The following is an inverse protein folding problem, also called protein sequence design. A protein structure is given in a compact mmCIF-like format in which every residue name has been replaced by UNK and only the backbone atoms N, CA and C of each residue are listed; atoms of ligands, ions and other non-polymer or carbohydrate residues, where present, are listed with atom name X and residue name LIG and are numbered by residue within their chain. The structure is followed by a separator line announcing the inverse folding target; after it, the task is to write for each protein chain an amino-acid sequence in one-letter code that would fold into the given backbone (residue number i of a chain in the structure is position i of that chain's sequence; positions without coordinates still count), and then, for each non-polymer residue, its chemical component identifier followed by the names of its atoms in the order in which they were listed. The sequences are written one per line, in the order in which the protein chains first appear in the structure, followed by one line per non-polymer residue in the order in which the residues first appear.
data_IF_161591808851
#
_entry.id   IF_161591808851
#
_cell.length_a   1.000
_cell.length_b   1.000
_cell.length_c   1.000
_cell.angle_alpha   90.00
_cell.angle_beta   90.00
_cell.angle_gamma   90.00
#
_symmetry.space_group_name_H-M   'P 1'
#
loop_
_entity.id
_entity.type
_entity.pdbx_description
1 polymer ?
#
# COMPACT_ATOMS: atom_id res chain seq x y z
N UNK A 1 22.63 -11.92 -15.59
CA UNK A 1 22.58 -10.48 -15.34
C UNK A 1 22.58 -9.82 -13.77
N UNK A 2 23.91 -8.63 -13.77
CA UNK A 2 24.03 -8.57 -12.03
C UNK A 2 23.57 -7.30 -12.59
N UNK A 3 22.56 -6.54 -12.14
CA UNK A 3 22.62 -5.11 -11.74
C UNK A 3 23.40 -4.66 -10.39
N UNK A 4 24.26 -5.57 -9.72
CA UNK A 4 24.99 -5.32 -8.76
C UNK A 4 26.41 -4.86 -9.52
N UNK A 5 26.58 -4.87 -10.89
CA UNK A 5 27.96 -4.07 -11.51
C UNK A 5 27.55 -2.98 -11.81
N UNK A 6 26.48 -2.22 -11.91
CA UNK A 6 26.42 -1.02 -11.77
C UNK A 6 27.40 -0.36 -10.80
N UNK A 7 28.31 0.42 -10.68
CA UNK A 7 29.14 1.20 -10.02
C UNK A 7 28.13 2.08 -9.32
N UNK A 8 27.99 2.08 -7.85
CA UNK A 8 27.90 3.21 -7.04
C UNK A 8 25.95 3.19 -7.64
N UNK A 9 25.32 1.94 -7.77
CA UNK A 9 23.80 1.51 -8.16
C UNK A 9 22.90 2.10 -7.04
N UNK A 10 23.28 2.23 -5.62
CA UNK A 10 21.99 2.87 -4.34
C UNK A 10 21.85 4.55 -5.35
N UNK A 11 23.08 4.98 -5.33
CA UNK A 11 23.04 6.63 -5.45
C UNK A 11 22.57 6.47 -7.00
N UNK A 12 22.65 6.01 -7.85
CA UNK A 12 22.32 5.66 -9.18
C UNK A 12 20.99 5.81 -9.37
N UNK A 13 20.02 4.92 -8.76
CA UNK A 13 19.09 4.58 -8.51
C UNK A 13 17.78 5.69 -7.95
N UNK A 14 18.81 6.37 -6.52
CA UNK A 14 17.84 7.34 -5.95
C UNK A 14 18.23 8.88 -6.61
N UNK A 15 19.55 9.11 -7.74
CA UNK A 15 19.33 10.17 -8.56
C UNK A 15 18.42 10.44 -9.38
N UNK A 16 17.88 9.14 -10.24
CA UNK A 16 16.99 8.46 -11.48
C UNK A 16 15.30 8.78 -10.64
N UNK A 17 15.08 8.64 -9.61
CA UNK A 17 13.87 8.91 -8.65
C UNK A 17 14.34 10.25 -8.45
N UNK A 18 14.50 10.94 -8.16
CA UNK A 18 14.82 12.74 -7.64
C UNK A 18 14.85 13.17 -8.91
N UNK A 19 15.73 13.20 -10.07
CA UNK A 19 15.62 13.48 -11.38
C UNK A 19 14.51 13.83 -12.19
N UNK A 20 13.73 12.63 -11.79
CA UNK A 20 12.15 12.05 -12.34
C UNK A 20 11.36 13.13 -11.31
N UNK A 21 11.68 13.39 -9.98
CA UNK A 21 10.79 14.26 -9.31
C UNK A 21 11.24 15.58 -9.63
N UNK A 22 12.22 16.06 -9.75
CA UNK A 22 11.93 17.46 -10.40
C UNK A 22 12.10 17.65 -11.40
N UNK A 23 11.74 17.30 -12.14
CA UNK A 23 11.16 17.38 -13.63
C UNK A 23 9.63 17.41 -13.86
N UNK A 24 8.52 17.23 -12.77
CA UNK A 24 7.66 17.30 -12.36
C UNK A 24 6.97 18.52 -12.14
N UNK A 25 5.88 19.46 -12.85
CA UNK A 25 5.53 20.44 -12.70
C UNK A 25 4.87 20.66 -10.94
N UNK A 26 5.27 21.93 -10.87
CA UNK A 26 5.50 22.32 -9.26
C UNK A 26 4.50 22.05 -8.31
N UNK A 27 2.77 22.03 -9.32
CA UNK A 27 1.49 21.66 -9.12
C UNK A 27 1.57 20.41 -7.81
N UNK A 28 0.92 20.26 -6.95
CA UNK A 28 1.45 19.20 -5.92
C UNK A 28 2.90 18.96 -5.33
N UNK A 29 3.50 19.64 -5.36
CA UNK A 29 4.91 19.53 -5.18
C UNK A 29 5.29 20.35 -3.45
N UNK A 30 5.51 19.92 -2.08
CA UNK A 30 5.60 20.63 -1.05
C UNK A 30 6.20 22.06 -1.53
N UNK A 31 5.74 22.67 -0.89
CA UNK A 31 5.89 24.73 -0.59
C UNK A 31 6.81 25.16 0.26
N UNK A 32 7.24 25.67 0.21
CA UNK A 32 8.77 26.33 0.90
C UNK A 32 8.16 27.73 0.91
N UNK A 33 7.68 28.65 2.01
CA UNK A 33 7.45 29.57 2.27
C UNK A 33 7.94 30.17 3.60
N UNK A 34 7.59 31.44 3.70
CA UNK A 34 9.02 32.50 4.90
C UNK A 34 8.67 31.86 6.22
N UNK A 35 7.52 31.30 6.33
CA UNK A 35 7.32 30.94 8.41
C UNK A 35 7.10 29.29 8.43
N UNK A 36 6.86 28.51 6.87
CA UNK A 36 6.52 27.13 6.85
C UNK A 36 6.86 26.52 5.69
N UNK A 37 7.41 25.24 6.02
CA UNK A 37 7.93 24.56 4.67
C UNK A 37 6.96 23.18 5.12
N UNK A 38 6.86 22.64 3.86
CA UNK A 38 5.95 21.35 3.55
C UNK A 38 7.40 20.46 3.29
N UNK A 39 7.09 19.26 3.69
CA UNK A 39 8.14 17.90 3.55
C UNK A 39 7.34 16.84 3.25
N UNK A 40 7.49 16.02 2.25
CA UNK A 40 7.10 15.14 2.06
C UNK A 40 8.49 13.53 1.85
N UNK A 41 7.42 12.37 1.53
CA UNK A 41 8.08 11.55 1.68
C UNK A 41 8.60 10.81 0.10
N UNK A 42 9.44 10.58 -0.62
CA UNK A 42 9.24 10.15 -2.49
C UNK A 42 9.69 9.04 -2.18
N UNK A 43 9.37 8.18 -2.77
CA UNK A 43 9.46 6.59 -3.74
C UNK A 43 9.19 6.28 -5.23
N UNK A 44 9.85 5.63 -5.18
CA UNK A 44 10.13 5.02 -7.08
C UNK A 44 10.40 3.48 -7.28
N UNK A 45 9.94 3.03 -8.16
CA UNK A 45 10.12 1.77 -8.66
C UNK A 45 10.66 1.89 -9.98
N UNK A 46 12.09 1.44 -9.76
CA UNK A 46 12.61 1.81 -11.13
C UNK A 46 13.17 0.36 -11.46
N UNK A 47 12.98 0.26 -13.39
CA UNK A 47 13.34 -1.66 -13.30
C UNK A 47 14.62 -0.93 -14.56
N UNK A 48 15.05 -2.16 -13.92
CA UNK A 48 16.66 -2.29 -14.56
C UNK A 48 17.50 -3.78 -15.61
N UNK A 49 17.25 -3.48 -16.71
CA UNK A 49 17.73 -4.46 -18.00
C UNK A 49 19.23 -4.50 -18.11
N UNK A 50 19.79 -4.21 -17.50
CA UNK A 50 21.03 -4.71 -18.21
C UNK A 50 22.09 -3.97 -16.96
N UNK A 51 23.56 -4.50 -17.07
CA UNK A 51 24.58 -3.83 -16.13
C UNK A 51 24.90 -2.23 -16.38
N UNK A 52 24.59 -2.29 -17.64
CA UNK A 52 24.59 -0.32 -18.00
C UNK A 52 23.57 0.95 -17.13
N UNK A 53 24.07 1.69 -16.59
CA UNK A 53 23.18 2.87 -15.46
C UNK A 53 22.30 3.45 -16.45
N UNK A 54 22.55 3.53 -17.72
CA UNK A 54 21.38 4.22 -18.48
C UNK A 54 20.45 3.18 -18.89
N UNK A 55 20.14 1.84 -18.49
CA UNK A 55 19.38 0.61 -18.80
C UNK A 55 18.51 1.11 -17.22
N UNK A 56 18.56 1.94 -16.20
CA UNK A 56 17.56 2.11 -15.45
C UNK A 56 16.75 3.60 -15.48
N UNK A 57 15.84 2.54 -15.12
CA UNK A 57 14.12 3.61 -15.65
C UNK A 57 13.09 3.54 -14.71
N UNK A 58 12.87 4.85 -14.27
CA UNK A 58 11.77 4.75 -13.43
C UNK A 58 10.76 4.84 -14.05
N UNK A 59 10.12 3.39 -13.44
CA UNK A 59 8.63 3.09 -14.30
C UNK A 59 7.43 3.49 -13.67
N UNK A 60 7.05 4.07 -11.62
CA UNK A 60 6.44 4.68 -11.25
C UNK A 60 6.99 4.95 -9.90
N UNK A 61 6.73 6.63 -9.60
CA UNK A 61 7.12 7.69 -9.06
C UNK A 61 5.93 7.82 -7.64
N UNK A 62 5.79 8.34 -6.24
CA UNK A 62 5.46 8.37 -5.46
C UNK A 62 5.29 9.37 -4.33
N UNK A 63 4.91 10.20 -3.75
CA UNK A 63 5.29 11.00 -2.77
C UNK A 63 3.93 11.17 -2.14
N UNK A 64 3.80 11.23 -0.44
CA UNK A 64 2.81 11.40 0.31
C UNK A 64 3.05 10.41 1.54
N UNK A 65 1.93 10.99 2.66
CA UNK A 65 2.24 10.75 4.25
C UNK A 65 1.35 10.88 4.91
N UNK A 66 0.10 10.59 4.40
CA UNK A 66 -1.05 10.92 4.68
C UNK A 66 -1.82 9.57 4.13
N UNK A 67 -2.86 9.44 5.13
CA UNK A 67 -3.94 7.74 4.84
C UNK A 67 -5.51 8.60 5.47
N UNK A 68 -6.23 7.92 4.40
CA UNK A 68 -7.60 8.07 4.89
C UNK A 68 -7.97 7.90 6.41
N UNK A 69 -8.70 8.68 7.43
CA UNK A 69 -9.13 7.98 8.53
C UNK A 69 -10.60 7.08 7.63
N UNK A 70 -10.86 5.83 8.48
CA UNK A 70 -11.85 5.39 8.47
C UNK A 70 -13.14 5.83 8.46
N UNK A 71 -13.32 7.21 8.42
CA UNK A 71 -14.81 7.68 8.95
C UNK A 71 -15.15 9.05 7.48
N UNK A 72 -13.74 8.33 6.84
CA UNK A 72 -13.74 9.35 4.88
C UNK A 72 -13.58 8.33 4.04
N UNK A 73 -13.62 7.31 3.98
CA UNK A 73 -13.34 5.89 3.23
C UNK A 73 -14.80 5.33 2.37
N UNK A 74 -14.97 5.83 1.20
CA UNK A 74 -15.57 5.46 0.41
C UNK A 74 -15.78 4.00 -0.02
N UNK A 75 -17.10 3.33 0.16
CA UNK A 75 -17.68 1.64 -0.47
C UNK A 75 -17.54 1.68 -1.70
N UNK A 76 -17.27 3.08 -2.50
CA UNK A 76 -17.27 2.76 -4.14
C UNK A 76 -15.85 2.72 -4.75
N UNK A 77 -14.80 2.43 -3.80
CA UNK A 77 -13.15 1.94 -4.48
C UNK A 77 -12.59 3.59 -4.95
N UNK A 78 -13.09 4.10 -4.86
CA UNK A 78 -12.14 5.28 -6.04
C UNK A 78 -11.99 6.53 -5.13
N UNK A 79 -11.42 6.29 -3.89
CA UNK A 79 -10.14 6.76 -2.95
C UNK A 79 -9.02 5.98 -2.76
N UNK A 80 -8.35 6.87 -2.81
CA UNK A 80 -6.64 6.41 -2.62
C UNK A 80 -6.24 6.31 -0.77
N UNK A 81 -7.03 5.46 -0.20
CA UNK A 81 -6.83 5.32 1.16
C UNK A 81 -5.55 5.31 1.98
N UNK A 82 -4.51 5.18 1.24
CA UNK A 82 -3.51 5.26 1.41
C UNK A 82 -2.54 5.61 0.82
N UNK A 83 -1.99 6.86 1.17
CA UNK A 83 -1.38 7.93 0.13
C UNK A 83 0.02 8.01 0.66
N UNK A 84 0.68 7.41 1.20
CA UNK A 84 1.86 6.92 1.77
C UNK A 84 2.64 6.86 -0.05
N UNK A 85 4.19 7.66 0.12
CA UNK A 85 4.78 7.17 -1.33
C UNK A 85 5.22 6.19 -1.81
N UNK A 86 5.61 4.86 -1.24
CA UNK A 86 5.60 3.44 -1.08
C UNK A 86 4.53 3.04 -1.85
N UNK A 87 3.14 3.25 -1.35
CA UNK A 87 1.78 2.69 -1.47
C UNK A 87 1.75 3.48 -2.86
N UNK A 88 1.59 4.34 -3.01
CA UNK A 88 1.22 5.28 -4.30
C UNK A 88 2.24 4.59 -5.73
N UNK A 89 3.43 4.57 -5.05
CA UNK A 89 4.42 3.83 -6.28
C UNK A 89 3.97 2.22 -6.60
N UNK A 90 4.01 1.82 -5.31
CA UNK A 90 3.31 0.59 -5.65
C UNK A 90 1.89 0.22 -6.36
N UNK A 91 1.30 1.15 -6.28
CA UNK A 91 -0.15 1.34 -7.33
C UNK A 91 -0.31 1.76 -8.15
N UNK A 92 0.87 2.72 -8.61
CA UNK A 92 1.27 2.75 -9.76
C UNK A 92 1.62 1.90 -11.20
N UNK A 93 2.92 1.13 -9.95
CA UNK A 93 3.23 0.30 -10.95
C UNK A 93 2.39 -0.94 -10.84
N UNK A 94 1.15 -0.98 -10.23
CA UNK A 94 0.35 -2.18 -10.87
C UNK A 94 -0.44 -1.85 -12.55
N UNK A 95 -0.69 -0.06 -12.13
CA UNK A 95 -1.26 -0.01 -13.36
C UNK A 95 -0.09 -0.13 -14.44
N UNK A 96 0.99 0.50 -14.67
CA UNK A 96 2.27 0.27 -15.42
C UNK A 96 1.87 -1.52 -15.67
N UNK A 97 2.14 -2.69 -14.69
CA UNK A 97 2.40 -3.62 -15.21
C UNK A 97 0.99 -3.95 -16.19
N UNK A 98 -0.52 -4.15 -15.69
CA UNK A 98 -1.32 -4.04 -16.56
C UNK A 98 -1.17 -3.34 -17.87
N UNK A 99 -0.79 -2.02 -18.41
CA UNK A 99 -0.36 -1.71 -19.53
C UNK A 99 0.55 -2.49 -20.51
N UNK A 100 2.01 -3.20 -19.63
CA UNK A 100 2.71 -3.96 -20.09
C UNK A 100 2.45 -5.19 -20.60
N UNK A 101 1.33 -5.99 -19.60
CA UNK A 101 0.56 -7.28 -19.79
C UNK A 101 0.03 -7.26 -21.25
N UNK A 102 -1.19 -5.67 -21.23
CA UNK A 102 -1.62 -5.75 -22.41
C UNK A 102 -1.50 -5.48 -23.25
N UNK A 103 0.07 -4.26 -23.47
CA UNK A 103 0.87 -4.62 -24.76
C UNK A 103 1.69 -5.96 -25.14
N UNK A 104 2.23 -6.64 -24.44
CA UNK A 104 2.17 -7.93 -24.51
C UNK A 104 1.38 -8.77 -25.39
N UNK A 105 -0.20 -8.89 -24.79
CA UNK A 105 -1.20 -9.84 -25.42
C UNK A 105 -1.64 -8.98 -26.49
N UNK A 106 -1.19 -7.80 -27.33
CA UNK A 106 -1.47 -7.34 -28.50
C UNK A 106 -0.19 -7.31 -29.32
N UNK A 107 0.84 -7.92 -29.05
CA UNK A 107 2.64 -8.03 -29.61
C UNK A 107 3.14 -6.75 -29.88
N UNK A 108 2.65 -5.87 -29.05
CA UNK A 108 3.14 -4.85 -28.68
C UNK A 108 4.79 -4.79 -27.96
N UNK A 109 5.87 -3.68 -27.85
CA UNK A 109 6.72 -3.70 -27.19
C UNK A 109 6.02 -3.50 -25.86
N UNK A 110 7.04 -4.72 -24.73
CA UNK A 110 6.71 -5.13 -23.63
C UNK A 110 7.87 -5.85 -22.91
N UNK A 111 7.88 -5.70 -21.24
CA UNK A 111 8.69 -6.32 -20.42
C UNK A 111 8.21 -7.31 -20.12
N UNK A 112 7.21 -7.92 -21.10
CA UNK A 112 6.52 -9.42 -20.96
C UNK A 112 6.66 -9.98 -21.80
N UNK A 113 6.99 -11.59 -21.70
CA UNK A 113 7.18 -12.14 -22.65
C UNK A 113 6.47 -13.33 -22.34
N UNK A 114 5.35 -13.79 -23.37
CA UNK A 114 4.47 -14.76 -23.52
C UNK A 114 4.89 -16.21 -22.84
N UNK A 115 4.99 -16.88 -22.50
CA UNK A 115 5.30 -18.28 -21.59
C UNK A 115 4.14 -19.57 -22.09
N UNK A 116 4.71 -19.88 -23.04
CA UNK A 116 3.96 -21.25 -23.12
C UNK A 116 4.17 -22.01 -22.21
N UNK A 117 3.27 -22.41 -21.35
CA UNK A 117 2.82 -23.20 -20.26
C UNK A 117 2.71 -24.48 -20.85
N UNK A 118 3.33 -25.65 -20.43
CA UNK A 118 2.57 -26.77 -20.49
C UNK A 118 1.62 -27.06 -19.41
N UNK A 119 0.24 -28.08 -19.68
CA UNK A 119 -0.59 -27.99 -19.07
C UNK A 119 -1.64 -26.75 -19.44
N UNK A 120 -1.77 -25.82 -19.93
CA UNK A 120 -2.88 -25.11 -20.13
C UNK A 120 -2.40 -23.23 -19.09
N UNK A 121 -1.43 -23.30 -18.30
CA UNK A 121 -1.53 -22.24 -17.77
C UNK A 121 -0.37 -20.93 -18.57
N UNK A 122 -0.86 -20.29 -19.10
CA UNK A 122 -0.20 -19.22 -19.50
C UNK A 122 0.40 -17.90 -19.05
N UNK A 123 0.82 -17.82 -17.98
CA UNK A 123 1.25 -16.73 -17.25
C UNK A 123 2.43 -15.75 -17.98
N UNK A 124 1.65 -14.52 -18.01
CA UNK A 124 3.21 -13.47 -18.52
C UNK A 124 4.56 -13.16 -17.85
N UNK A 125 4.97 -13.27 -18.26
CA UNK A 125 6.46 -13.96 -17.30
C UNK A 125 7.86 -12.54 -17.45
N UNK A 126 8.02 -11.71 -16.75
CA UNK A 126 9.06 -10.82 -16.89
C UNK A 126 10.33 -11.39 -17.48
N UNK A 127 11.33 -11.29 -18.36
CA UNK A 127 12.70 -11.77 -18.71
C UNK A 127 13.53 -10.63 -18.40
N UNK A 128 15.08 -10.32 -18.11
CA UNK A 128 15.99 -9.92 -18.06
C UNK A 128 15.71 -8.48 -17.51
N UNK A 129 14.68 -8.46 -16.47
CA UNK A 129 14.40 -6.99 -15.88
C UNK A 129 14.52 -7.18 -14.51
N UNK A 130 14.85 -6.45 -13.75
CA UNK A 130 14.76 -6.99 -12.00
C UNK A 130 14.04 -5.03 -11.90
N UNK A 131 13.56 -5.21 -10.36
CA UNK A 131 12.91 -4.13 -9.98
C UNK A 131 13.39 -3.76 -8.66
N UNK A 132 13.43 -2.41 -8.23
CA UNK A 132 13.93 -1.50 -7.40
C UNK A 132 13.39 -0.47 -6.93
N UNK A 133 13.53 -0.47 -5.47
CA UNK A 133 12.57 0.47 -4.86
C UNK A 133 13.31 1.82 -4.07
N UNK A 134 13.74 3.00 -4.61
CA UNK A 134 13.57 3.96 -3.36
C UNK A 134 12.52 4.69 -2.86
N UNK A 135 13.57 4.61 -1.33
CA UNK A 135 12.31 5.39 -0.30
C UNK A 135 13.70 6.53 0.25
N UNK A 136 12.95 7.96 0.11
CA UNK A 136 13.69 8.94 0.64
C UNK A 136 14.13 9.04 2.21
N UNK A 137 12.88 8.25 3.22
CA UNK A 137 13.50 7.76 4.54
C UNK A 137 12.93 6.39 5.30
N UNK A 138 13.54 6.09 5.85
CA UNK A 138 12.94 4.52 6.37
C UNK A 138 11.72 4.54 6.25
N UNK A 139 10.86 3.09 5.79
CA UNK A 139 9.45 3.22 5.62
C UNK A 139 8.49 2.80 7.20
N UNK A 140 7.37 3.74 7.39
CA UNK A 140 6.70 3.93 8.46
C UNK A 140 6.66 2.90 9.21
N UNK A 141 6.70 2.22 10.49
CA UNK A 141 6.21 0.83 11.33
C UNK A 141 7.61 0.36 11.65
N UNK A 142 7.75 -0.80 12.23
CA UNK A 142 9.15 -1.69 12.53
C UNK A 142 10.48 -1.11 11.93
N UNK A 143 10.35 -1.05 10.70
CA UNK A 143 11.66 0.09 10.19
C UNK A 143 12.54 1.09 10.12
N UNK A 144 11.71 1.98 11.06
CA UNK A 144 11.87 3.12 11.47
C UNK A 144 11.81 2.84 13.02
N UNK A 145 11.67 2.24 13.46
CA UNK A 145 11.03 2.61 14.99
C UNK A 145 12.63 2.78 15.98
N UNK A 146 13.36 2.56 15.50
CA UNK A 146 15.19 2.35 16.02
C UNK A 146 15.48 4.38 16.02
N UNK A 147 15.54 4.58 14.43
CA UNK A 147 15.75 5.77 14.03
C UNK A 147 15.30 6.67 14.70
N UNK A 148 14.06 6.70 14.69
CA UNK A 148 12.78 7.63 15.61
C UNK A 148 13.47 8.02 17.19
N UNK A 149 13.35 6.41 17.55
CA UNK A 149 14.04 6.99 19.56
C UNK A 149 15.52 7.82 19.43
N UNK A 150 16.15 7.26 18.27
CA UNK A 150 17.59 7.80 18.48
C UNK A 150 17.49 9.68 18.06
N UNK A 151 16.41 9.60 17.36
CA UNK A 151 16.69 11.24 16.62
C UNK A 151 15.88 12.26 17.74
N UNK A 152 15.61 11.60 18.95
CA UNK A 152 14.77 12.49 20.25
C UNK A 152 13.71 13.27 19.60
N UNK A 153 12.90 13.20 18.63
CA UNK A 153 11.76 13.58 17.68
C UNK A 153 10.64 13.15 18.37
N UNK A 154 10.81 12.56 19.55
CA UNK A 154 10.03 11.65 20.14
C UNK A 154 9.44 12.35 21.82
N UNK A 155 8.66 12.89 21.54
CA UNK A 155 7.81 13.15 23.01
C UNK A 155 7.16 11.75 23.23
N UNK A 156 6.84 10.85 24.06
CA UNK A 156 5.55 9.64 24.69
C UNK A 156 5.15 10.51 24.45
N UNK A 157 3.78 10.53 23.55
CA UNK A 157 2.72 10.73 23.17
C UNK A 157 1.80 10.10 24.55
N UNK A 158 1.76 10.94 25.84
CA UNK A 158 1.24 10.18 26.81
C UNK A 158 -0.20 9.63 26.60
N UNK A 159 -0.49 8.26 26.40
CA UNK A 159 -1.33 7.30 26.20
C UNK A 159 -1.99 7.38 27.01
N UNK A 160 -2.20 7.97 28.00
CA UNK A 160 -3.05 8.74 29.13
C UNK A 160 -3.29 10.30 28.87
N UNK A 161 -3.10 10.91 27.84
CA UNK A 161 -3.14 12.29 27.66
C UNK A 161 -4.64 12.31 27.15
N UNK A 162 -5.41 13.24 27.49
CA UNK A 162 -6.86 13.40 26.91
C UNK A 162 -7.19 13.59 25.46
N UNK A 163 -6.01 14.08 24.71
CA UNK A 163 -6.47 13.81 23.12
C UNK A 163 -5.88 12.93 22.54
N UNK A 164 -5.43 11.36 23.08
CA UNK A 164 -5.41 10.21 22.69
C UNK A 164 -6.21 10.10 21.87
N UNK A 165 -6.85 9.77 20.39
CA UNK A 165 -7.87 8.89 19.74
C UNK A 165 -7.75 7.64 20.30
N UNK A 166 -8.42 6.83 20.95
CA UNK A 166 -8.92 5.74 21.23
C UNK A 166 -9.20 4.90 19.73
N UNK A 167 -9.04 3.38 19.86
CA UNK A 167 -9.48 3.11 18.53
C UNK A 167 -10.06 2.11 18.19
N UNK A 168 -11.30 2.37 17.25
CA UNK A 168 -12.56 1.88 17.05
C UNK A 168 -12.35 0.16 17.41
N UNK A 169 -13.28 -0.50 17.46
CA UNK A 169 -13.62 -1.94 17.84
C UNK A 169 -13.24 -2.63 16.47
N UNK A 170 -14.21 -1.91 15.56
CA UNK A 170 -14.35 -2.40 14.25
C UNK A 170 -12.69 -2.71 13.65
N UNK A 171 -11.59 -1.80 14.02
CA UNK A 171 -10.16 -2.26 13.48
C UNK A 171 -9.46 -3.25 14.23
N UNK A 172 -9.87 -3.74 15.45
CA UNK A 172 -9.50 -4.92 16.23
C UNK A 172 -10.36 -5.91 16.05
N UNK A 173 -11.71 -6.19 15.69
CA UNK A 173 -12.46 -7.15 15.17
C UNK A 173 -12.03 -7.73 13.71
N UNK A 174 -12.05 -6.49 12.73
CA UNK A 174 -11.13 -7.26 12.03
C UNK A 174 -9.77 -7.51 11.50
N UNK A 175 -9.00 -7.89 12.57
CA UNK A 175 -7.72 -8.38 12.71
C UNK A 175 -7.82 -10.25 12.44
N UNK A 176 -7.05 -10.28 11.21
CA UNK A 176 -7.21 -11.82 11.15
C UNK A 176 -7.51 -12.89 11.96
N UNK A 177 -6.68 -12.61 12.86
CA UNK A 177 -7.23 -14.00 13.84
C UNK A 177 -8.62 -13.68 14.69
N UNK A 178 -8.98 -12.27 14.95
CA UNK A 178 -10.58 -12.32 15.13
C UNK A 178 -11.56 -13.19 14.55
N UNK A 179 -11.01 -12.37 12.53
CA UNK A 179 -12.17 -12.79 11.70
C UNK A 179 -12.05 -14.50 11.76
N UNK A 180 -11.07 -15.36 11.42
CA UNK A 180 -11.24 -16.63 11.93
C UNK A 180 -11.67 -17.48 12.79
N UNK A 181 -11.33 -16.81 14.02
CA UNK A 181 -12.71 -17.57 14.93
C UNK A 181 -13.26 -16.95 14.67
N UNK A 182 -14.12 -16.16 14.49
CA UNK A 182 -15.54 -15.96 14.52
C UNK A 182 -16.30 -17.30 13.30
N UNK A 183 -15.40 -16.97 12.25
CA UNK A 183 -15.98 -17.98 11.18
C UNK A 183 -15.46 -19.71 11.45
N UNK A 184 -14.51 -19.75 12.86
CA UNK A 184 -14.45 -21.53 13.02
C UNK A 184 -15.66 -21.55 13.94
N UNK A 185 -16.39 -20.77 14.51
CA UNK A 185 -17.68 -20.70 15.34
C UNK A 185 -16.92 -21.29 16.90
N UNK A 186 -15.91 -20.51 17.10
CA UNK A 186 -15.27 -20.08 18.71
C UNK A 186 -16.72 -19.64 19.18
N UNK A 187 -16.81 -19.51 20.33
CA UNK A 187 -17.84 -18.38 20.99
C UNK A 187 -17.17 -17.70 21.37
N UNK A 188 -17.14 -16.42 21.68
CA UNK A 188 -16.28 -15.46 22.45
C UNK A 188 -17.13 -15.57 23.41
N UNK A 189 -16.55 -16.22 24.96
CA UNK A 189 -17.18 -16.17 25.93
C UNK A 189 -17.94 -14.58 26.25
N UNK A 190 -18.86 -14.45 26.33
CA UNK A 190 -19.28 -13.05 26.93
C UNK A 190 -18.66 -12.71 28.00
N UNK A 191 -17.96 -11.51 27.98
CA UNK A 191 -17.51 -10.85 29.43
C UNK A 191 -18.66 -9.64 29.20
N UNK A 192 -19.21 -9.58 30.37
CA UNK A 192 -20.22 -8.59 30.29
C UNK A 192 -19.62 -7.12 30.14
N UNK A 193 -21.14 -6.48 29.47
CA UNK A 193 -21.00 -5.44 28.78
C UNK A 193 -20.83 -4.35 29.65
N UNK A 194 -19.68 -3.84 29.51
CA UNK A 194 -19.18 -2.47 30.26
C UNK A 194 -19.80 -0.74 29.33
N UNK A 195 -20.46 0.10 29.98
CA UNK A 195 -21.00 0.73 29.26
C UNK A 195 -21.49 0.98 27.49
N UNK A 196 -22.25 1.17 26.72
CA UNK A 196 -22.21 1.89 25.69
C UNK A 196 -21.46 2.55 24.48
N UNK A 197 -21.05 3.29 25.69
CA UNK A 197 -19.37 4.13 25.21
C UNK A 197 -18.15 3.23 25.06
N UNK A 198 -18.20 2.37 26.36
CA UNK A 198 -16.68 1.16 26.07
C UNK A 198 -16.85 -0.11 25.05
N UNK A 199 -18.40 -0.31 24.92
CA UNK A 199 -18.24 -1.61 23.64
C UNK A 199 -17.46 -0.96 22.20
N UNK A 200 -17.18 0.32 22.04
CA UNK A 200 -16.41 0.69 20.81
C UNK A 200 -14.82 0.82 21.25
N UNK A 201 -14.53 1.16 21.94
CA UNK A 201 -13.57 0.79 22.62
C UNK A 201 -12.77 -0.38 23.31
N UNK A 202 -12.50 -1.32 22.37
CA UNK A 202 -11.54 -2.20 23.45
C UNK A 202 -9.99 -2.12 23.86
N UNK A 203 -9.83 -2.40 25.20
CA UNK A 203 -8.92 -2.39 25.72
C UNK A 203 -8.09 -3.98 25.98
N UNK A 204 -7.97 -4.90 25.05
CA UNK A 204 -7.41 -6.22 25.23
C UNK A 204 -6.29 -5.86 25.13
N UNK A 205 -5.64 -6.42 26.29
CA UNK A 205 -3.80 -6.93 26.33
C UNK A 205 -3.63 -7.89 25.84
N UNK A 206 -4.43 -8.85 24.91
CA UNK A 206 -3.75 -9.95 24.31
C UNK A 206 -3.33 -8.90 22.43
N UNK A 207 -4.18 -8.42 22.11
CA UNK A 207 -3.91 -7.45 20.93
C UNK A 207 -2.89 -6.61 20.92
N UNK A 208 -1.29 -7.27 20.29
CA UNK A 208 -0.30 -7.05 19.56
C UNK A 208 -0.01 -6.24 18.51
N UNK A 209 -1.45 -5.88 18.07
CA UNK A 209 -1.64 -4.60 17.20
C UNK A 209 -1.09 -3.55 18.24
N UNK A 210 -0.19 -2.06 17.73
CA UNK A 210 -0.06 -1.07 18.17
C UNK A 210 -0.84 -0.13 17.08
N UNK A 211 -1.00 1.21 17.45
CA UNK A 211 -1.27 2.54 16.58
C UNK A 211 -0.06 2.85 16.22
N UNK A 212 0.23 3.24 14.87
CA UNK A 212 1.50 3.97 14.75
C UNK A 212 2.82 4.12 15.39
N UNK A 213 3.00 5.06 16.58
CA UNK A 213 4.12 4.92 17.34
C UNK A 213 3.83 4.48 19.01
N UNK A 214 3.34 4.06 19.35
CA UNK A 214 3.01 3.73 20.65
C UNK A 214 3.78 2.26 20.70
N UNK A 215 4.36 2.47 21.56
CA UNK A 215 4.96 1.80 22.64
C UNK A 215 6.67 1.16 21.51
N UNK A 216 6.95 2.29 20.94
CA UNK A 216 8.08 2.23 19.83
C UNK A 216 9.43 1.21 20.15
N UNK A 217 9.48 1.02 21.66
CA UNK A 217 10.71 0.12 22.08
C UNK A 217 9.93 -1.43 21.62
N UNK A 218 8.30 -2.03 21.55
CA UNK A 218 7.94 -3.13 20.49
C UNK A 218 8.30 -3.07 19.27
N UNK A 219 9.32 -4.13 19.02
CA UNK A 219 9.53 -4.52 17.88
C UNK A 219 9.31 -5.25 17.64
N UNK A 220 9.20 -5.55 15.93
CA UNK A 220 9.03 -6.93 15.03
C UNK A 220 7.45 -6.91 14.92
N UNK A 221 6.53 -5.97 15.69
CA UNK A 221 4.86 -6.15 15.70
C UNK A 221 4.55 -5.49 14.24
N UNK A 222 3.22 -5.93 14.78
CA UNK A 222 2.34 -5.06 13.52
C UNK A 222 1.78 -3.60 13.52
N UNK A 223 1.99 -2.80 13.08
CA UNK A 223 1.36 -1.68 13.13
C UNK A 223 0.29 -0.55 12.50
N UNK A 224 -0.44 -0.27 13.04
CA UNK A 224 -1.66 0.39 12.17
C UNK A 224 -1.20 2.11 11.93
N UNK A 225 -1.59 2.91 11.13
CA UNK A 225 -1.54 3.85 10.58
C UNK A 225 -2.59 5.37 11.13
N UNK A 226 -2.63 5.99 11.53
CA UNK A 226 -1.94 6.97 11.31
C UNK A 226 -0.59 7.27 12.46
N UNK A 227 0.64 7.36 12.40
CA UNK A 227 1.57 7.92 13.36
C UNK A 227 1.12 8.40 14.55
N UNK A 228 0.33 9.62 14.35
CA UNK A 228 0.35 10.43 15.75
C UNK A 228 -1.02 10.10 16.17
N UNK A 229 -0.77 9.92 17.88
CA UNK A 229 -2.21 9.26 18.56
C UNK A 229 -3.14 10.46 18.77
N UNK A 230 -3.19 11.63 18.13
CA UNK A 230 -4.09 12.82 18.19
C UNK A 230 -5.21 12.41 16.80
N UNK A 231 -4.42 11.99 15.83
CA UNK A 231 -5.18 11.84 14.35
C UNK A 231 -6.06 10.59 14.40
N UNK A 232 -6.98 10.78 13.48
CA UNK A 232 -8.23 9.84 13.19
C UNK A 232 -7.80 8.34 13.02
N UNK A 233 -8.29 7.37 13.41
CA UNK A 233 -7.49 5.77 13.23
C UNK A 233 -7.98 5.33 12.03
N UNK A 234 -6.99 4.69 10.84
CA UNK A 234 -7.37 4.25 9.77
C UNK A 234 -7.21 2.74 9.64
N UNK A 235 -8.26 2.36 8.66
CA UNK A 235 -7.63 0.47 8.25
C UNK A 235 -6.06 0.18 7.56
N UNK A 236 -5.27 0.93 7.61
CA UNK A 236 -3.88 1.23 7.44
C UNK A 236 -3.18 0.48 7.81
N UNK A 237 -2.31 -0.44 7.31
CA UNK A 237 -1.20 -0.86 8.25
C UNK A 237 -0.16 -0.27 7.94
N UNK A 238 1.35 -0.55 8.50
CA UNK A 238 2.34 0.56 8.10
C UNK A 238 2.80 -0.25 6.65
N UNK A 239 3.65 0.94 6.48
CA UNK A 239 4.81 0.68 5.13
C UNK A 239 5.94 -0.40 5.38
N UNK A 240 6.42 -0.45 6.45
CA UNK A 240 6.99 -1.76 6.90
C UNK A 240 6.14 -3.07 6.76
N UNK A 241 5.10 -2.97 7.24
CA UNK A 241 3.85 -4.33 6.97
C UNK A 241 3.65 -4.76 6.12
N UNK A 242 3.53 -3.59 4.69
CA UNK A 242 3.28 -3.79 3.95
C UNK A 242 3.98 -4.18 3.00
N UNK A 243 5.03 -3.70 2.67
CA UNK A 243 6.58 -3.97 2.06
C UNK A 243 7.24 -5.34 2.38
N UNK A 244 7.11 -6.02 3.68
CA UNK A 244 7.03 -7.31 4.17
C UNK A 244 6.02 -8.54 3.34
N UNK A 245 4.82 -7.65 3.65
CA UNK A 245 3.64 -8.48 2.76
C UNK A 245 3.67 -8.65 1.13
N UNK A 246 4.47 -7.66 0.78
CA UNK A 246 4.92 -7.74 -0.74
C UNK A 246 5.83 -8.62 -0.87
N UNK A 247 7.27 -8.82 -0.03
CA UNK A 247 8.24 -9.79 -0.15
C UNK A 247 7.52 -11.70 -0.11
N UNK A 248 6.15 -11.84 0.06
CA UNK A 248 5.90 -12.84 0.11
C UNK A 248 4.75 -12.90 -1.08
N UNK A 249 4.20 -12.44 -1.24
CA UNK A 249 3.23 -12.14 -2.19
C UNK A 249 3.17 -11.91 -3.55
N UNK A 250 4.40 -10.71 -3.33
CA UNK A 250 4.86 -9.82 -5.00
C UNK A 250 4.08 -8.53 -5.07
N UNK A 251 4.69 -7.48 -5.42
CA UNK A 251 4.34 -6.39 -6.16
C UNK A 251 3.09 -6.25 -7.09
N UNK A 252 2.37 -7.21 -7.82
CA UNK A 252 1.43 -7.01 -8.94
C UNK A 252 0.08 -7.20 -8.23
N UNK A 253 -0.26 -7.50 -6.93
CA UNK A 253 -1.11 -7.74 -6.48
C UNK A 253 -2.30 -8.78 -6.83
N UNK A 254 -3.42 -9.49 -5.94
CA UNK A 254 -3.92 -10.44 -6.51
C UNK A 254 -4.58 -9.98 -7.80
N UNK A 255 -4.89 -8.44 -8.10
CA UNK A 255 -5.70 -8.38 -9.24
C UNK A 255 -4.73 -8.85 -11.05
N UNK A 256 -3.44 -9.15 -10.48
CA UNK A 256 -2.64 -9.61 -11.87
C UNK A 256 -2.09 -11.17 -11.98
N UNK A 257 -2.44 -11.35 -10.26
CA UNK A 257 -1.90 -12.73 -10.09
C UNK A 257 -1.88 -13.63 -10.51
N UNK A 258 -3.16 -13.73 -11.35
CA UNK A 258 -3.84 -15.00 -12.52
C UNK A 258 -3.51 -14.68 -13.56
N UNK A 259 -2.29 -13.68 -14.53
CA UNK A 259 -2.15 -13.40 -15.40
C UNK A 259 -0.95 -12.93 -15.34
N UNK A 260 -0.01 -12.61 -14.76
CA UNK A 260 1.45 -12.76 -14.40
C UNK A 260 2.56 -13.29 -13.73
N UNK A 261 3.23 -14.21 -13.58
CA UNK A 261 4.45 -14.99 -11.98
C UNK A 261 4.18 -13.65 -11.04
N UNK A 262 4.48 -13.90 -9.80
CA UNK A 262 4.95 -12.90 -8.92
C UNK A 262 6.35 -12.44 -8.94
N UNK A 263 5.91 -10.91 -9.26
CA UNK A 263 6.97 -9.70 -9.30
C UNK A 263 7.51 -8.95 -7.92
N UNK A 264 8.97 -9.21 -7.78
CA UNK A 264 9.82 -9.54 -5.94
C UNK A 264 10.57 -7.90 -6.71
N UNK A 265 11.17 -7.16 -5.35
CA UNK A 265 12.20 -6.19 -5.37
C UNK A 265 12.97 -7.21 -4.91
N UNK A 266 14.01 -6.86 -6.22
CA UNK A 266 15.75 -7.01 -6.11
C UNK A 266 16.15 -6.20 -5.18
N UNK A 267 16.18 -4.78 -4.90
CA UNK A 267 16.62 -4.14 -3.37
C UNK A 267 15.91 -3.05 -3.60
N UNK A 268 16.09 -2.58 -2.00
CA UNK A 268 15.30 -1.47 -2.07
C UNK A 268 16.64 -0.32 -0.76
N UNK A 269 16.66 1.44 -1.93
CA UNK A 269 17.48 2.07 -1.71
C UNK A 269 16.37 2.97 -0.59
N UNK A 270 17.36 3.33 0.80
CA UNK A 270 17.05 4.23 1.99
C UNK A 270 17.67 5.35 1.58
N UNK A 271 16.89 6.45 1.52
CA UNK A 271 17.73 7.93 2.00
C UNK A 271 17.79 8.22 3.15
N UNK A 272 17.06 8.85 4.06
CA UNK A 272 17.46 8.79 5.44
C UNK A 272 16.79 7.53 6.33
N UNK A 273 17.19 7.58 7.69
CA UNK A 273 17.46 7.09 8.77
C UNK A 273 17.37 5.48 8.36
N UNK A 274 18.25 5.51 7.60
CA UNK A 274 18.79 3.72 7.34
C UNK A 274 19.13 2.95 8.46
N UNK A 275 18.57 2.05 9.43
CA UNK A 275 19.21 1.27 10.09
C UNK A 275 19.36 -0.45 9.49
N UNK A 276 20.35 -1.06 9.65
CA UNK A 276 20.14 -1.94 8.14
C UNK A 276 19.42 -3.11 9.31
N UNK A 277 19.72 -3.46 10.72
CA UNK A 277 19.24 -4.28 11.58
C UNK A 277 17.57 -4.59 11.33
N UNK A 278 17.03 -2.88 11.87
CA UNK A 278 15.57 -2.18 11.42
C UNK A 278 14.89 -3.21 10.70
N UNK A 279 16.01 -2.65 9.35
CA UNK A 279 15.24 -2.62 7.68
C UNK A 279 15.17 -4.36 7.78
N UNK A 280 15.97 -5.03 7.96
CA UNK A 280 16.21 -6.52 7.84
C UNK A 280 15.38 -7.42 8.81
N UNK A 281 15.22 -7.02 10.09
CA UNK A 281 13.69 -7.69 10.96
C UNK A 281 12.81 -7.30 10.45
N UNK A 282 12.16 -6.03 9.87
CA UNK A 282 10.87 -5.55 9.60
C UNK A 282 10.65 -5.90 8.26
N UNK A 283 11.57 -6.05 7.63
CA UNK A 283 11.15 -6.41 6.10
C UNK A 283 11.21 -7.69 5.45
N UNK A 284 11.38 -8.68 5.73
CA UNK A 284 11.41 -10.31 6.04
C UNK A 284 12.36 -11.05 7.35
N UNK A 285 12.98 -10.13 7.54
CA UNK A 285 13.34 -10.74 8.99
C UNK A 285 12.74 -11.67 10.05
N UNK A 286 11.05 -11.28 10.14
CA UNK A 286 10.18 -11.35 10.69
C UNK A 286 9.08 -12.14 10.35
N UNK A 287 9.39 -12.77 8.91
CA UNK A 287 9.16 -13.89 7.98
C UNK A 287 9.92 -15.02 8.11
N UNK A 288 10.12 -15.62 9.01
CA UNK A 288 10.69 -16.82 9.14
C UNK A 288 10.10 -17.71 8.09
N UNK A 289 10.91 -18.36 7.48
CA UNK A 289 10.52 -19.07 6.30
C UNK A 289 9.84 -20.45 6.32
N UNK A 290 8.42 -20.97 6.08
CA UNK A 290 7.71 -21.63 6.42
C UNK A 290 7.24 -22.94 5.07
N UNK A 291 6.70 -24.16 5.55
CA UNK A 291 6.27 -24.86 3.92
C UNK A 291 5.22 -23.94 3.97
N UNK A 292 4.43 -23.14 3.75
CA UNK A 292 3.61 -22.47 3.29
C UNK A 292 3.67 -21.66 2.46
N UNK A 293 4.99 -20.67 2.80
CA UNK A 293 5.32 -19.69 2.08
C UNK A 293 6.72 -19.49 1.77
N UNK A 294 7.46 -18.60 1.09
CA UNK A 294 8.77 -18.38 0.78
C UNK A 294 8.55 -16.20 0.94
N UNK A 295 9.54 -16.03 1.85
CA UNK A 295 9.53 -14.62 1.67
C UNK A 295 10.90 -14.05 0.65
N UNK A 296 10.31 -13.66 -0.03
CA UNK A 296 11.86 -12.70 -0.95
C UNK A 296 12.59 -11.95 0.34
N UNK A 297 14.56 -11.92 0.50
CA UNK A 297 15.08 -10.79 0.46
C UNK A 297 15.61 -9.94 -0.56
N UNK A 298 15.00 -8.94 -0.32
CA UNK A 298 15.64 -7.85 -1.16
C UNK A 298 17.03 -7.31 -0.43
N UNK A 299 18.05 -6.95 -1.39
CA UNK A 299 18.99 -6.15 -0.55
C UNK A 299 18.60 -4.88 -0.15
N UNK A 300 18.91 -4.49 1.11
CA UNK A 300 18.93 -3.20 1.06
C UNK A 300 20.16 -2.28 1.17
N UNK A 301 19.80 -0.94 0.71
CA UNK A 301 21.25 -0.57 0.71
C UNK A 301 20.64 1.65 1.54
N UNK A 302 21.26 2.12 1.75
CA UNK A 302 21.46 3.31 2.29
C UNK A 302 22.19 3.86 0.86
N UNK A 303 21.21 5.34 0.69
CA UNK A 303 22.25 6.17 -0.77
C UNK A 303 22.50 7.44 0.19
N UNK A 304 23.96 8.34 -0.43
CA UNK A 304 23.79 9.11 -0.04
C UNK A 304 23.42 10.81 -0.67
N UNK A 305 22.40 10.00 -1.57
CA UNK A 305 21.61 10.91 -1.84
C UNK A 305 20.18 11.60 -1.05
N UNK A 306 20.48 13.28 -0.65
CA UNK A 306 19.36 13.77 -0.19
C UNK A 306 18.36 13.67 -0.93
N UNK A 307 17.21 13.85 -0.46
CA UNK A 307 15.88 14.48 -1.10
C UNK A 307 15.86 15.88 -0.92
N UNK A 308 15.94 16.97 -1.26
CA UNK A 308 15.46 18.19 -1.23
C UNK A 308 14.04 18.50 -0.62
N UNK A 309 13.25 17.59 -0.45
CA UNK A 309 11.78 17.85 -0.02
C UNK A 309 11.62 17.19 1.69
N UNK A 310 12.72 16.40 1.84
CA UNK A 310 12.40 15.51 2.99
C UNK A 310 12.57 16.67 4.17
N UNK A 311 12.08 16.12 5.42
CA UNK A 311 11.98 16.59 6.59
C UNK A 311 13.87 16.79 7.12
N UNK A 312 14.14 16.00 7.39
CA UNK A 312 15.86 16.19 7.11
C UNK A 312 16.34 17.08 6.74
N UNK A 313 16.39 17.33 5.46
CA UNK A 313 16.66 18.39 4.34
C UNK A 313 16.35 19.49 4.72
N UNK A 314 15.16 20.18 4.65
CA UNK A 314 14.71 21.25 5.16
C UNK A 314 14.77 21.56 6.65
N UNK A 315 14.82 21.20 7.36
CA UNK A 315 15.47 21.07 8.56
C UNK A 315 16.85 21.72 9.05
N UNK A 316 17.94 21.16 7.68
CA UNK A 316 19.04 21.80 7.37
C UNK A 316 19.07 22.90 6.99
N UNK A 317 18.64 23.37 6.12
CA UNK A 317 18.19 24.41 4.86
C UNK A 317 17.42 25.63 5.44
N UNK A 318 16.38 25.25 6.99
CA UNK A 318 15.82 26.30 7.35
C UNK A 318 15.10 25.83 8.86
N UNK A 319 16.79 26.27 9.08
CA UNK A 319 16.62 25.94 10.86
C UNK A 319 15.33 26.46 11.68
N UNK A 320 15.11 27.75 11.20
CA UNK A 320 13.99 28.47 11.95
C UNK A 320 12.57 28.07 11.08
N UNK A 321 12.24 27.57 10.30
CA UNK A 321 10.83 27.45 9.39
C UNK A 321 10.25 26.04 10.53
N UNK A 322 8.54 26.82 10.67
CA UNK A 322 7.88 25.47 11.05
C UNK A 322 7.49 23.84 10.05
N UNK A 323 8.31 22.99 10.11
CA UNK A 323 8.32 21.61 8.83
C UNK A 323 6.92 21.49 8.92
N UNK A 324 6.32 21.36 8.39
CA UNK A 324 4.84 20.32 8.31
C UNK A 324 4.53 19.45 6.89
N UNK A 325 4.11 18.44 7.41
CA UNK A 325 4.25 17.37 6.07
C UNK A 325 2.83 18.22 5.48
N UNK A 326 3.40 17.63 3.85
CA UNK A 326 2.33 17.91 3.17
C UNK A 326 0.95 16.82 2.83
N UNK A 327 0.27 18.26 2.62
CA UNK A 327 -1.70 17.35 2.36
C UNK A 327 -1.45 16.43 0.86
N UNK A 328 -0.48 17.06 0.03
CA UNK A 328 -0.75 15.98 -1.39
C UNK A 328 0.41 14.93 -1.41
N UNK A 329 -0.08 14.09 -2.03
CA UNK A 329 0.52 13.00 -2.58
C UNK A 329 0.56 12.80 -4.06
N UNK A 330 1.69 12.86 -4.93
CA UNK A 330 1.88 12.69 -6.32
C UNK A 330 2.03 11.17 -6.88
N UNK A 331 1.21 10.90 -7.90
CA UNK A 331 1.65 9.33 -8.44
C UNK A 331 1.71 9.73 -10.20
N UNK A 332 3.15 9.99 -10.14
CA UNK A 332 3.74 9.35 -11.60
C UNK A 332 3.90 7.98 -12.01
N UNK A 333 3.35 7.35 -13.21
CA UNK A 333 3.25 6.17 -13.91
C UNK A 333 4.27 6.29 -15.48
N UNK A 334 5.35 5.82 -15.34
CA UNK A 334 5.59 5.79 -16.82
C UNK A 334 4.62 5.02 -17.99
N UNK A 335 4.97 6.08 -19.28
CA UNK A 335 3.56 5.90 -20.28
C UNK A 335 2.23 6.66 -20.02
N UNK A 336 2.03 7.59 -19.05
CA UNK A 336 1.03 8.32 -19.24
C UNK A 336 1.68 9.55 -19.15
N UNK A 337 0.78 10.23 -19.81
CA UNK A 337 1.01 11.88 -20.14
C UNK A 337 1.04 12.75 -19.05
N UNK A 338 0.52 12.57 -18.32
CA UNK A 338 0.91 13.77 -16.45
C UNK A 338 0.62 12.96 -15.28
N UNK A 339 1.60 13.20 -14.66
CA UNK A 339 1.08 13.14 -13.04
C UNK A 339 0.27 13.64 -12.06
N UNK A 340 -0.42 12.81 -11.42
CA UNK A 340 -1.99 12.99 -10.54
C UNK A 340 -1.18 13.68 -9.46
N UNK A 341 -1.91 14.87 -8.79
CA UNK A 341 -1.94 15.19 -7.34
C UNK A 341 -2.89 14.51 -6.74
N UNK A 342 -3.13 14.32 -5.90
CA UNK A 342 -3.79 13.54 -5.02
C UNK A 342 -3.96 14.40 -3.74
N UNK A 343 -5.31 14.92 -3.36
CA UNK A 343 -5.85 15.30 -2.08
C UNK A 343 -6.70 14.60 -1.57
N UNK A 344 -6.66 14.31 -0.05
CA UNK A 344 -7.12 13.58 0.32
C UNK A 344 -7.82 12.47 -0.13
N UNK A 345 -7.06 11.39 -0.76
CA UNK A 345 -6.73 10.26 -1.48
C UNK A 345 -7.59 10.48 -2.74
N UNK A 346 -8.23 11.31 -2.99
CA UNK A 346 -8.71 11.98 -4.30
C UNK A 346 -8.03 12.54 -5.48
N UNK A 347 -7.76 12.61 -7.00
CA UNK A 347 -7.23 13.26 -7.83
C UNK A 347 -7.47 14.97 -7.62
N UNK A 348 -6.99 15.89 -7.43
CA UNK A 348 -6.84 17.42 -7.39
C UNK A 348 -8.07 17.99 -7.96
N UNK A 349 -9.06 18.14 -8.09
CA UNK A 349 -10.22 19.16 -8.24
C UNK A 349 -11.58 17.80 -8.28
N UNK A 350 -11.04 16.37 -7.85
CA UNK A 350 -12.55 15.89 -7.52
C UNK A 350 -13.24 16.61 -7.07
N UNK A 351 -14.64 16.73 -6.99
CA UNK A 351 -15.94 17.28 -6.03
C UNK A 351 -15.35 16.74 -4.78
N UNK A 352 -15.89 17.35 -3.21
CA UNK A 352 -15.49 16.90 -2.05
C UNK A 352 -16.75 16.03 -1.43
N UNK A 353 -17.94 16.45 -1.89
CA UNK A 353 -18.75 15.17 -2.35
C UNK A 353 -19.70 14.69 -2.91
N UNK A 354 -19.68 13.52 -2.92
CA UNK A 354 -20.48 12.54 -4.07
C UNK A 354 -21.53 11.72 -3.64
N UNK A 355 -22.27 11.83 -4.49
CA UNK A 355 -23.38 11.09 -4.51
C UNK A 355 -23.33 9.53 -5.15
N UNK A 356 -22.67 8.72 -4.54
CA UNK A 356 -22.66 8.00 -5.45
C UNK A 356 -20.54 7.96 -5.79
N UNK A 357 -20.14 7.19 -6.91
CA UNK A 357 -18.49 6.75 -7.39
C UNK A 357 -18.09 8.13 -8.21
N UNK A 358 -16.62 8.58 -8.07
CA UNK A 358 -16.21 9.81 -8.33
C UNK A 358 -16.30 9.26 -10.39
N UNK A 359 -16.31 10.34 -10.81
CA UNK A 359 -16.61 10.36 -11.87
C UNK A 359 -15.06 9.79 -12.93
N UNK A 360 -14.75 9.30 -14.43
CA UNK A 360 -13.62 9.13 -14.27
C UNK A 360 -12.71 9.98 -14.80
N UNK A 361 -13.76 11.19 -14.92
CA UNK A 361 -12.17 12.48 -15.43
C UNK A 361 -11.16 12.86 -14.31
N UNK A 362 -11.92 12.83 -12.83
CA UNK A 362 -11.78 12.84 -12.13
C UNK A 362 -11.36 11.99 -10.89
N UNK A 363 -11.84 10.69 -11.40
CA UNK A 363 -11.17 9.97 -10.10
C UNK A 363 -9.56 9.35 -10.75
N UNK A 364 -9.09 8.94 -9.65
CA UNK A 364 -7.43 8.34 -9.60
C UNK A 364 -7.56 7.27 -10.83
N UNK A 365 -6.25 7.48 -11.47
CA UNK A 365 -5.97 6.01 -11.96
C UNK A 365 -5.02 5.12 -11.38
N UNK A 366 -4.83 5.41 -9.66
CA UNK A 366 -4.62 4.38 -8.71
C UNK A 366 -5.29 4.10 -8.35
N UNK A 367 -6.52 4.62 -7.75
CA UNK A 367 -7.94 4.24 -7.09
C UNK A 367 -8.19 2.51 -7.57
N UNK A 368 -8.84 2.20 -6.38
CA UNK A 368 -9.23 1.01 -6.56
C UNK A 368 -10.09 0.29 -7.28
N UNK A 369 -11.27 1.51 -7.59
CA UNK A 369 -11.92 1.53 -9.12
C UNK A 369 -11.68 1.03 -10.31
N UNK A 370 -10.38 2.35 -10.49
CA UNK A 370 -9.60 2.40 -12.16
C UNK A 370 -8.39 1.52 -12.07
N UNK A 371 -8.07 0.48 -10.63
CA UNK A 371 -7.53 -0.93 -11.44
C UNK A 371 -8.10 -1.63 -11.16
N UNK A 372 -9.06 -1.87 -10.74
CA UNK A 372 -10.18 -3.05 -10.82
C UNK A 372 -10.40 -2.79 -12.54
N UNK A 373 -11.04 -1.57 -12.83
CA UNK A 373 -11.12 -1.88 -14.45
C UNK A 373 -10.21 -1.99 -15.20
N UNK A 374 -9.50 -1.53 -15.16
CA UNK A 374 -8.17 -2.01 -15.91
C UNK A 374 -7.68 -3.43 -15.74
N UNK A 375 -7.38 -4.06 -14.65
CA UNK A 375 -7.48 -5.43 -14.77
C UNK A 375 -8.54 -6.44 -15.30
N UNK A 376 -9.77 -6.04 -14.86
CA UNK A 376 -10.81 -6.85 -15.48
C UNK A 376 -10.61 -6.84 -16.73
N UNK A 377 -10.88 -5.77 -17.49
CA UNK A 377 -10.43 -5.50 -19.17
C UNK A 377 -9.22 -6.32 -19.50
N UNK A 378 -8.08 -6.28 -19.18
CA UNK A 378 -6.98 -7.18 -19.25
C UNK A 378 -7.04 -8.65 -18.95
N UNK A 379 -8.09 -9.25 -17.93
CA UNK A 379 -8.56 -10.40 -18.01
C UNK A 379 -9.59 -10.95 -19.03
N UNK A 380 -10.18 -10.05 -19.73
CA UNK A 380 -11.30 -10.92 -20.66
C UNK A 380 -10.04 -11.07 -21.94
N UNK A 381 -9.28 -9.77 -22.42
CA UNK A 381 -8.22 -10.04 -23.25
C UNK A 381 -7.04 -11.05 -22.72
N UNK A 382 -6.80 -11.16 -21.95
CA UNK A 382 -5.86 -12.39 -21.39
C UNK A 382 -6.41 -13.84 -21.77
N UNK A 383 -7.96 -14.16 -21.39
CA UNK A 383 -8.60 -15.09 -21.48
C UNK A 383 -9.09 -15.63 -22.31
N UNK A 384 -9.41 -14.87 -23.63
CA UNK A 384 -9.77 -14.99 -25.08
C UNK A 384 -8.22 -15.37 -25.53
N UNK A 385 -6.97 -14.73 -25.04
CA UNK A 385 -5.66 -15.03 -26.17
C UNK A 385 -5.35 -16.75 -25.49
N UNK A 386 -5.47 -16.81 -24.04
CA UNK A 386 -5.20 -18.04 -23.75
C UNK A 386 -6.41 -19.42 -23.57
N UNK A 387 -7.80 -18.84 -24.04
CA UNK A 387 -8.75 -19.85 -24.62
C UNK A 387 -9.34 -20.19 -22.98
N UNK A 388 -9.03 -19.58 -21.97
CA UNK A 388 -8.88 -19.92 -20.47
C UNK A 388 -10.71 -19.57 -20.36
N UNK A 389 -11.72 -20.12 -20.05
CA UNK A 389 -12.63 -20.05 -19.15
C UNK A 389 -13.37 -19.12 -18.79
N UNK A 390 -14.20 -18.30 -18.83
CA UNK A 390 -14.53 -17.11 -18.03
C UNK A 390 -15.97 -17.54 -16.97
N UNK A 391 -16.06 -17.62 -15.87
CA UNK A 391 -17.04 -17.30 -15.16
C UNK A 391 -17.38 -16.03 -14.70
N UNK A 392 -18.63 -15.78 -15.61
CA UNK A 392 -19.02 -14.27 -15.40
C UNK A 392 -19.04 -13.71 -13.86
N UNK A 393 -19.73 -14.73 -13.33
CA UNK A 393 -20.63 -14.71 -12.11
C UNK A 393 -18.95 -14.04 -10.96
N UNK A 394 -18.49 -14.40 -11.51
CA UNK A 394 -16.70 -14.24 -10.27
C UNK A 394 -16.22 -13.06 -10.77
N UNK A 395 -16.41 -12.30 -11.77
CA UNK A 395 -16.33 -11.14 -12.14
C UNK A 395 -17.28 -9.81 -11.90
N UNK A 396 -18.09 -10.19 -10.98
CA UNK A 396 -18.92 -9.24 -10.19
C UNK A 396 -18.37 -7.91 -9.73
N UNK A 397 -18.00 -8.23 -8.42
CA UNK A 397 -16.99 -7.11 -7.66
C UNK A 397 -15.41 -6.97 -7.45
N UNK A 398 -15.25 -6.22 -7.01
CA UNK A 398 -13.89 -6.09 -7.05
C UNK A 398 -13.02 -7.35 -6.32
N UNK A 399 -13.96 -7.85 -4.66
CA UNK A 399 -13.91 -8.71 -3.96
C UNK A 399 -13.39 -9.99 -5.18
N UNK A 400 -14.53 -10.62 -5.92
CA UNK A 400 -14.82 -11.84 -6.39
C UNK A 400 -13.65 -12.24 -7.31
N UNK A 401 -12.90 -10.68 -8.09
CA UNK A 401 -12.35 -10.48 -8.88
C UNK A 401 -10.97 -11.00 -8.42
N UNK A 402 -10.55 -10.39 -7.13
CA UNK A 402 -9.14 -10.72 -6.60
C UNK A 402 -9.46 -12.21 -5.68
N UNK A 403 -10.63 -12.97 -6.03
CA UNK A 403 -10.84 -14.56 -5.38
C UNK A 403 -10.28 -15.28 -6.93
N UNK A 404 -10.53 -15.18 -8.42
CA UNK A 404 -10.02 -14.81 -8.81
C UNK A 404 -8.47 -16.07 -9.08
N UNK A 405 -7.87 -15.13 -8.56
CA UNK A 405 -6.20 -15.55 -7.90
C UNK A 405 -5.98 -16.56 -6.73
N UNK A 406 -6.20 -18.10 -6.50
CA UNK A 406 -6.49 -18.56 -5.94
C UNK A 406 -4.97 -19.10 -5.18
N UNK A 407 -3.84 -19.33 -5.58
CA UNK A 407 -2.75 -19.78 -5.41
C UNK A 407 -1.96 -17.97 -4.78
N UNK A 408 -2.43 -17.33 -5.14
CA UNK A 408 -1.95 -15.73 -3.95
C UNK A 408 -3.11 -15.45 -3.16
N UNK A 409 -4.02 -16.14 -2.74
CA UNK A 409 -4.91 -16.27 -2.04
C UNK A 409 -4.70 -17.41 -0.61
N UNK A 410 -4.32 -18.28 -1.16
CA UNK A 410 -3.49 -19.47 -0.49
C UNK A 410 -2.45 -18.77 0.68
N UNK A 411 -1.33 -18.20 -0.59
CA UNK A 411 -0.32 -17.85 0.31
C UNK A 411 -0.74 -16.17 1.26
N UNK A 412 -1.81 -15.46 0.49
CA UNK A 412 -2.05 -14.68 1.85
C UNK A 412 -2.60 -15.46 3.04
N UNK A 413 -3.42 -16.27 2.88
CA UNK A 413 -3.80 -16.70 4.11
C UNK A 413 -3.17 -17.54 5.11
N UNK A 414 -2.26 -17.96 4.33
CA UNK A 414 -1.05 -18.93 5.33
C UNK A 414 -0.08 -17.12 6.42
N UNK A 415 0.29 -16.61 5.36
CA UNK A 415 1.50 -15.51 5.30
C UNK A 415 0.36 -15.17 6.75
N UNK A 416 -0.73 -15.16 6.49
CA UNK A 416 -2.02 -14.39 7.63
C UNK A 416 -2.04 -14.79 9.14
N UNK A 417 -2.09 -16.47 8.79
CA UNK A 417 -2.47 -17.17 9.82
C UNK A 417 -0.79 -17.55 10.88
N UNK A 418 -0.15 -17.16 10.09
CA UNK A 418 1.38 -17.88 10.98
C UNK A 418 2.02 -16.60 11.41
N UNK A 419 1.94 -15.97 10.93
CA UNK A 419 3.03 -14.62 11.02
C UNK A 419 2.33 -13.33 11.18
N UNK A 420 1.32 -13.09 10.48
CA UNK A 420 0.86 -11.68 10.39
C UNK A 420 -0.96 -11.81 10.72
N UNK A 421 -1.11 -12.54 12.18
CA UNK A 421 -2.61 -12.68 12.52
C UNK A 421 -3.09 -11.61 12.98
N UNK A 422 -2.69 -10.30 13.51
CA UNK A 422 -3.31 -9.35 13.68
C UNK A 422 -3.36 -8.15 12.56
N UNK A 423 -2.83 -8.91 11.78
CA UNK A 423 -3.27 -7.72 10.25
C UNK A 423 -4.77 -7.51 10.27
N UNK A 424 -4.92 -6.24 9.91
CA UNK A 424 -5.94 -5.56 9.82
C UNK A 424 -6.65 -5.64 8.75
N UNK A 425 -7.44 -6.75 8.51
CA UNK A 425 -8.41 -7.26 7.31
C UNK A 425 -9.34 -5.60 7.09
N UNK A 426 -9.26 -5.71 5.60
CA UNK A 426 -10.74 -4.54 5.38
C UNK A 426 -11.97 -5.06 5.41
N UNK A 427 -13.20 -4.71 5.80
CA UNK A 427 -14.57 -4.72 5.73
C UNK A 427 -14.82 -5.50 4.48
N UNK A 428 -15.45 -6.36 3.90
CA UNK A 428 -15.71 -6.59 2.49
C UNK A 428 -16.73 -5.55 2.18
N UNK A 429 -17.27 -4.71 2.56
CA UNK A 429 -18.48 -3.71 2.21
C UNK A 429 -17.50 -2.55 1.34
N UNK A 430 -16.43 -2.92 1.87
CA UNK A 430 -15.00 -1.89 0.84
C UNK A 430 -14.56 -2.32 -0.35
N UNK A 431 -14.72 -3.75 -0.36
CA UNK A 431 -14.43 -4.84 -1.46
C UNK A 431 -15.85 -5.02 -2.19
N UNK A 432 -16.71 -4.68 -1.98
CA UNK A 432 -18.19 -5.17 -2.73
C UNK A 432 -18.81 -4.45 -3.93
N UNK A 433 -17.77 -3.59 -4.89
CA UNK A 433 -18.51 -2.77 -5.60
C UNK A 433 -18.06 -3.73 -6.90
N UNK A 434 -19.09 -3.29 -7.71
CA UNK A 434 -18.72 -3.45 -9.38
C UNK A 434 -17.92 -2.88 -9.89
N UNK A 435 -17.47 -2.83 -11.52
CA UNK A 435 -16.83 -2.52 -12.41
C UNK A 435 -17.45 -0.78 -12.25
N UNK A 436 -18.37 0.04 -12.31
CA UNK A 436 -19.11 1.01 -12.04
C UNK A 436 -18.75 1.86 -10.85
N UNK A 437 -18.66 0.79 -9.95
CA UNK A 437 -18.13 1.80 -8.61
C UNK A 437 -20.10 1.40 -7.87
N UNK A 438 -20.83 0.67 -8.15
CA UNK A 438 -22.07 0.66 -7.29
C UNK A 438 -21.47 -0.67 -6.49
N UNK A 439 -21.42 -0.26 -4.93
CA UNK A 439 -21.38 -0.78 -3.57
C UNK A 439 -22.97 -1.58 -3.37
N UNK A 440 -22.64 -3.28 -3.35
CA UNK A 440 -23.59 -4.03 -3.02
C UNK A 440 -24.26 -3.58 -2.07
N UNK A 441 -25.43 -3.49 -1.42
CA UNK A 441 -26.07 -2.93 -0.15
C UNK A 441 -26.54 -3.86 0.73
N UNK A 442 -26.31 -5.30 0.24
CA UNK A 442 -26.49 -6.37 0.68
C UNK A 442 -26.08 -6.76 2.16
N UNK A 443 -25.19 -6.02 2.72
CA UNK A 443 -24.27 -6.48 4.02
C UNK A 443 -24.61 -5.65 5.17
N UNK A 444 -25.24 -4.74 5.54
CA UNK A 444 -25.31 -3.08 6.22
C UNK A 444 -25.99 -3.90 7.56
N UNK A 445 -27.41 -4.40 7.15
CA UNK A 445 -28.31 -4.74 7.99
C UNK A 445 -28.08 -5.97 8.79
N UNK A 446 -27.45 -5.93 9.57
CA UNK A 446 -27.65 -6.93 10.95
C UNK A 446 -28.89 -6.29 11.56
N UNK A 447 -30.11 -7.25 11.03
CA UNK A 447 -31.23 -7.39 12.15
C UNK A 447 -31.37 -6.17 13.02
N UNK A 448 -31.66 -5.38 12.94
CA UNK A 448 -32.47 -4.42 13.91
C UNK A 448 -34.15 -4.02 13.54
N UNK A 449 -34.70 -6.01 13.57
CA UNK A 449 -36.19 -5.72 13.93
C UNK A 449 -36.95 -5.14 14.66
N UNK A 450 -37.39 -3.61 14.62
CA UNK A 450 -38.13 -2.62 15.00
C UNK A 450 -39.60 -2.15 13.97
N UNK A 451 -40.41 -2.75 13.94
CA UNK A 451 -41.87 -2.40 13.95
C UNK A 451 -42.03 -1.13 13.45
N UNK A 452 -42.28 -0.94 11.75
CA UNK A 452 -43.13 0.94 11.45
C UNK A 452 -44.73 -0.41 12.27
N UNK A 453 -44.97 0.82 13.36
CA UNK A 453 -46.73 1.43 13.09
C UNK A 453 -46.77 2.90 13.10
N UNK A 454 -47.15 2.89 11.95
CA UNK A 454 -47.66 4.64 11.43
C UNK A 454 -48.78 4.92 12.83
N UNK A 455 -48.85 6.06 12.85
CA UNK A 455 -49.35 7.42 12.14
C UNK A 455 -48.77 8.69 12.41
#
# INVERSE_FOLDING_TARGET
MSWRAIDAFPDKVATRCLSEFERLPKQGKPIVAKERAEWTILAGIVQVSSSDENSIKVVSLGTGVKCLPLTRISVHGDDVRDSHAEVIARRGFISYLAKQAKAALQNEESIFCKVEGGEGRHRLKVENITFHMYISQAPCGDASMTSLAESGDYKEDDTSSTRARKVPSIIVDNTFRRKKRKLDGDQVAEESPASPKDELYIQEKDSLLRRGRESFAELGILRTKPGRADSDPSLSMSCSDKLARWNVLGLQSALLASIIEPIFLSSIVIGDWHDEESMKRALYGRLEETEAFHAHTPDIYATKMQCPVSQTCLQQLYPSVQLMPSNNAISCVRGCEKAEVLVNGRKQGSAKTLKGPSPPKTRSRICSLSLFQQCRDLYYQYARATSTAIEESSLGTYYDFKMLAREYQGVKQALLSERFSDWVCKPQAYEAFDSEGNASLDQTNGNDGKNDELP
#
